data_IF_042690773991
#
_entry.id   IF_042690773991
#
_cell.length_a   1.000
_cell.length_b   1.000
_cell.length_c   1.000
_cell.angle_alpha   90.00
_cell.angle_beta   90.00
_cell.angle_gamma   90.00
#
_symmetry.space_group_name_H-M   'P 1'
#
loop_
_entity.id
_entity.type
_entity.pdbx_description
1 polymer ?
#
# COMPACT_ATOMS: atom_id res chain seq x y z
N UNK A 1 -11.01 25.69 38.18
CA UNK A 1 -9.35 25.66 37.18
C UNK A 1 -9.24 24.36 37.02
N UNK A 2 -9.26 23.23 35.86
CA UNK A 2 -9.01 22.20 36.02
C UNK A 2 -7.62 21.89 36.14
N UNK A 3 -6.70 21.11 36.71
CA UNK A 3 -5.35 20.99 36.73
C UNK A 3 -4.91 20.60 35.70
N UNK A 4 -4.09 21.20 34.69
CA UNK A 4 -3.37 20.63 33.97
C UNK A 4 -2.37 19.04 34.01
N UNK A 5 -2.86 18.09 32.94
CA UNK A 5 -2.27 16.36 33.65
C UNK A 5 -1.02 16.60 33.30
N UNK A 6 -0.20 16.42 34.15
CA UNK A 6 1.04 15.92 33.48
C UNK A 6 1.32 14.72 32.83
N UNK A 7 1.83 15.01 31.51
CA UNK A 7 2.18 14.13 30.67
C UNK A 7 3.06 13.61 30.91
N UNK A 8 3.12 12.29 31.33
CA UNK A 8 3.83 11.27 31.52
C UNK A 8 5.05 10.90 30.52
N UNK A 9 6.30 10.70 30.44
CA UNK A 9 7.57 10.91 29.93
C UNK A 9 7.10 9.95 28.69
N UNK A 10 7.19 10.25 27.71
CA UNK A 10 6.87 9.12 26.47
C UNK A 10 8.21 8.40 26.57
N UNK A 11 8.03 6.74 27.58
CA UNK A 11 8.77 5.64 27.40
C UNK A 11 9.24 5.69 25.68
N UNK A 12 10.75 5.08 25.54
CA UNK A 12 10.95 5.33 24.01
C UNK A 12 10.64 3.91 23.48
N UNK A 13 10.34 3.70 22.52
CA UNK A 13 9.79 2.76 21.63
C UNK A 13 11.16 1.82 21.01
N UNK A 14 11.26 0.74 21.28
CA UNK A 14 12.58 0.15 21.04
C UNK A 14 11.82 -0.39 19.17
N UNK A 15 12.86 -0.53 18.77
CA UNK A 15 12.67 -1.22 17.04
C UNK A 15 12.22 -2.85 17.52
N UNK A 16 10.80 -2.67 16.84
CA UNK A 16 10.07 -4.45 16.65
C UNK A 16 10.24 -5.02 15.18
N UNK A 17 9.75 -5.94 15.17
CA UNK A 17 9.87 -6.90 13.71
C UNK A 17 11.10 -6.19 12.69
N UNK A 18 11.85 -6.76 13.55
CA UNK A 18 13.35 -6.76 12.66
C UNK A 18 13.83 -5.14 12.64
N UNK A 19 13.16 -4.32 13.18
CA UNK A 19 13.99 -2.90 13.26
C UNK A 19 13.85 -2.24 11.83
N UNK A 20 15.01 -1.33 11.52
CA UNK A 20 15.64 -1.23 10.29
C UNK A 20 15.68 -2.14 8.94
N UNK A 21 16.36 -3.10 9.66
CA UNK A 21 16.32 -3.83 8.25
C UNK A 21 14.71 -4.76 8.13
N UNK A 22 13.94 -5.29 8.60
CA UNK A 22 13.05 -5.68 8.73
C UNK A 22 11.90 -4.33 7.96
N UNK A 23 11.99 -2.99 8.24
CA UNK A 23 11.68 -2.11 7.85
C UNK A 23 12.18 -1.95 6.43
N UNK A 24 13.14 -2.02 5.79
CA UNK A 24 13.44 -2.34 4.30
C UNK A 24 13.29 -3.42 3.65
N UNK A 25 12.99 -4.65 4.04
CA UNK A 25 12.47 -6.07 3.34
C UNK A 25 11.15 -5.61 3.19
N UNK A 26 10.24 -5.21 3.95
CA UNK A 26 8.61 -4.87 3.79
C UNK A 26 8.75 -3.74 3.19
N UNK A 27 9.22 -2.11 3.03
CA UNK A 27 9.35 -1.39 1.90
C UNK A 27 9.60 -1.91 0.46
N UNK A 28 10.25 -2.42 0.26
CA UNK A 28 11.02 -2.84 -1.13
C UNK A 28 10.36 -3.93 -1.73
N UNK A 29 10.05 -5.39 -0.77
CA UNK A 29 9.91 -6.59 -0.81
C UNK A 29 8.14 -6.88 -1.22
N UNK A 30 7.38 -6.12 -0.73
CA UNK A 30 6.26 -6.25 -0.76
C UNK A 30 5.91 -5.50 -2.08
N UNK A 31 6.00 -4.72 -2.40
CA UNK A 31 5.68 -3.81 -3.91
C UNK A 31 6.21 -5.14 -4.95
N UNK A 32 7.17 -5.26 -5.39
CA UNK A 32 7.84 -6.47 -5.67
C UNK A 32 7.53 -7.58 -5.60
N UNK A 33 6.40 -8.61 -4.24
CA UNK A 33 5.84 -9.61 -4.45
C UNK A 33 4.23 -8.76 -4.77
N UNK A 34 3.55 -7.96 -5.03
CA UNK A 34 2.57 -7.35 -5.65
C UNK A 34 2.70 -7.29 -6.66
N UNK A 35 3.88 -6.85 -7.43
CA UNK A 35 3.90 -7.40 -8.96
C UNK A 35 4.28 -8.27 -9.52
N UNK A 36 5.06 -9.35 -8.47
CA UNK A 36 5.17 -10.60 -9.02
C UNK A 36 3.68 -11.52 -9.46
N UNK A 37 2.68 -11.62 -8.12
CA UNK A 37 1.37 -12.09 -8.18
C UNK A 37 0.17 -11.21 -9.54
N UNK A 38 0.64 -9.96 -9.71
CA UNK A 38 -0.47 -8.96 -10.96
C UNK A 38 0.32 -9.98 -12.20
N UNK A 39 1.58 -10.26 -12.39
CA UNK A 39 2.26 -10.92 -13.55
C UNK A 39 2.03 -12.34 -13.79
N UNK A 40 2.38 -13.25 -12.15
CA UNK A 40 2.11 -14.46 -12.16
C UNK A 40 0.66 -15.03 -12.41
N UNK A 41 0.01 -14.24 -12.28
CA UNK A 41 -1.47 -14.59 -11.93
C UNK A 41 -2.14 -13.51 -12.42
N UNK A 42 -2.09 -13.48 -13.87
CA UNK A 42 -2.75 -12.97 -14.80
C UNK A 42 -4.34 -12.81 -15.94
N UNK A 43 -5.04 -12.40 -16.66
CA UNK A 43 -5.84 -12.88 -17.80
C UNK A 43 -5.35 -12.91 -18.91
N UNK A 44 -4.15 -12.92 -19.23
CA UNK A 44 -3.71 -13.46 -20.67
C UNK A 44 -2.88 -15.33 -20.16
N UNK A 45 -2.33 -15.41 -19.33
CA UNK A 45 -1.80 -16.61 -19.20
C UNK A 45 -2.35 -17.93 -17.89
N UNK A 46 -3.35 -17.08 -17.29
CA UNK A 46 -3.84 -17.58 -16.01
C UNK A 46 -3.10 -17.91 -14.86
N UNK A 47 -2.96 -18.38 -13.88
CA UNK A 47 -2.47 -18.73 -12.57
C UNK A 47 -2.36 -20.03 -12.24
N UNK A 48 -0.90 -20.57 -11.70
CA UNK A 48 0.14 -19.06 -12.21
C UNK A 48 0.79 -19.52 -13.70
N UNK A 49 1.55 -18.25 -14.39
CA UNK A 49 1.97 -18.37 -15.73
C UNK A 49 2.86 -20.06 -16.21
N UNK A 50 2.51 -20.41 -16.83
CA UNK A 50 2.83 -21.82 -17.34
C UNK A 50 4.47 -21.56 -17.40
N UNK A 51 5.62 -20.52 -17.89
CA UNK A 51 6.85 -21.13 -17.79
C UNK A 51 7.23 -20.86 -16.44
N UNK A 52 6.39 -20.47 -15.12
CA UNK A 52 6.86 -20.31 -14.09
C UNK A 52 6.75 -21.96 -13.29
N UNK A 53 5.92 -23.15 -14.05
CA UNK A 53 6.20 -24.25 -13.42
C UNK A 53 6.78 -25.05 -13.62
N UNK A 54 7.75 -24.61 -15.24
CA UNK A 54 8.84 -25.37 -15.67
C UNK A 54 9.75 -24.88 -16.30
N UNK A 55 10.51 -24.27 -14.99
CA UNK A 55 11.80 -23.75 -15.12
C UNK A 55 13.32 -24.24 -15.64
N UNK A 56 12.93 -25.57 -15.93
CA UNK A 56 14.12 -25.91 -17.08
C UNK A 56 13.82 -25.64 -18.62
N UNK A 57 12.58 -25.37 -19.06
CA UNK A 57 12.35 -25.11 -20.31
C UNK A 57 11.99 -23.36 -20.41
N UNK A 58 12.06 -22.92 -19.37
CA UNK A 58 11.76 -21.34 -19.66
C UNK A 58 12.42 -20.39 -20.35
N UNK A 59 11.90 -19.82 -21.36
CA UNK A 59 12.10 -19.08 -21.88
C UNK A 59 11.74 -17.37 -21.88
N UNK A 60 13.21 -16.56 -21.57
CA UNK A 60 12.45 -14.96 -21.26
C UNK A 60 11.59 -14.29 -22.28
N UNK A 61 11.45 -14.79 -23.57
CA UNK A 61 10.72 -14.30 -24.32
C UNK A 61 9.51 -14.85 -24.20
N UNK A 62 9.21 -16.08 -24.20
CA UNK A 62 8.09 -17.09 -23.71
C UNK A 62 7.15 -16.16 -22.62
N UNK A 63 8.05 -16.39 -21.19
CA UNK A 63 7.51 -15.73 -20.20
C UNK A 63 6.80 -14.02 -20.24
N UNK A 64 7.96 -13.35 -21.16
CA UNK A 64 6.90 -11.64 -21.38
C UNK A 64 5.91 -11.65 -21.95
N UNK A 65 5.72 -12.51 -22.89
CA UNK A 65 4.29 -12.77 -23.33
C UNK A 65 2.72 -13.14 -22.81
N UNK A 66 3.43 -14.25 -21.65
CA UNK A 66 2.14 -15.15 -20.87
C UNK A 66 1.87 -13.90 -19.84
N UNK A 67 3.20 -13.41 -18.93
CA UNK A 67 2.88 -12.37 -18.01
C UNK A 67 2.47 -10.91 -18.33
N UNK A 68 2.48 -10.56 -20.27
CA UNK A 68 2.23 -9.24 -20.44
C UNK A 68 2.69 -8.07 -20.02
N UNK A 69 4.25 -8.56 -20.08
CA UNK A 69 5.58 -7.83 -19.62
C UNK A 69 4.67 -6.50 -20.98
N UNK A 70 5.31 -4.84 -20.75
CA UNK A 70 4.92 -3.78 -21.27
C UNK A 70 6.11 -4.05 -22.45
N UNK A 71 6.07 -3.14 -23.64
CA UNK A 71 6.88 -3.41 -24.70
C UNK A 71 7.83 -2.32 -24.29
N UNK A 72 7.35 -1.44 -23.86
CA UNK A 72 8.52 0.02 -23.08
C UNK A 72 9.23 -0.43 -22.17
N UNK A 73 9.37 -1.90 -21.92
CA UNK A 73 9.82 -2.37 -20.38
C UNK A 73 9.00 -1.80 -19.40
N UNK A 74 10.43 -1.30 -18.36
CA UNK A 74 9.61 -0.78 -16.98
C UNK A 74 8.81 0.63 -17.29
N UNK A 75 9.09 1.40 -18.03
CA UNK A 75 8.46 2.38 -17.96
C UNK A 75 6.89 2.16 -18.62
N UNK A 76 6.59 0.84 -19.36
CA UNK A 76 5.46 0.68 -19.37
C UNK A 76 4.66 0.68 -18.11
N UNK A 77 4.66 0.21 -16.70
CA UNK A 77 4.50 0.34 -16.00
C UNK A 77 4.27 1.56 -15.33
N UNK A 78 4.54 2.95 -15.41
CA UNK A 78 3.86 3.92 -15.19
C UNK A 78 3.39 4.22 -16.60
N UNK A 79 2.11 5.15 -15.93
CA UNK A 79 1.19 5.79 -16.90
C UNK A 79 0.44 7.42 -16.22
N UNK A 80 0.25 8.40 -17.14
CA UNK A 80 -0.26 9.22 -16.55
C UNK A 80 -1.64 9.77 -16.85
N UNK A 81 -2.51 8.88 -17.57
CA UNK A 81 -3.73 8.49 -17.79
C UNK A 81 -4.42 8.15 -15.93
N UNK A 82 -3.44 6.70 -15.81
CA UNK A 82 -3.53 6.07 -14.82
C UNK A 82 -3.16 6.73 -13.64
N UNK A 83 -1.94 7.67 -13.53
CA UNK A 83 -1.84 8.48 -12.18
C UNK A 83 -3.09 9.34 -11.99
N UNK A 84 -3.41 10.06 -13.20
CA UNK A 84 -4.42 11.22 -12.84
C UNK A 84 -5.82 10.57 -13.07
N UNK A 85 -6.27 9.26 -13.07
CA UNK A 85 -7.51 8.62 -12.66
C UNK A 85 -7.34 8.81 -11.08
N UNK A 86 -5.95 8.13 -10.26
CA UNK A 86 -6.36 7.60 -9.22
C UNK A 86 -6.36 9.01 -8.40
N UNK A 87 -5.04 10.19 -8.77
CA UNK A 87 -5.70 11.35 -8.00
C UNK A 87 -6.74 11.78 -8.06
N UNK A 88 -7.91 11.89 -9.13
CA UNK A 88 -8.91 12.00 -9.21
C UNK A 88 -10.07 11.66 -8.09
N UNK A 89 -9.90 9.93 -8.22
CA UNK A 89 -10.43 9.42 -7.25
C UNK A 89 -10.10 10.05 -5.51
N UNK A 90 -8.38 10.08 -5.45
CA UNK A 90 -8.69 10.72 -4.42
C UNK A 90 -9.03 11.84 -3.83
N UNK A 91 -9.35 12.89 -4.62
CA UNK A 91 -9.69 13.96 -4.26
C UNK A 91 -10.98 14.29 -4.35
N UNK A 92 -11.90 13.40 -5.31
CA UNK A 92 -13.32 12.67 -4.80
C UNK A 92 -13.40 12.29 -3.51
N UNK A 93 -12.63 11.37 -3.14
CA UNK A 93 -12.82 11.03 -1.48
C UNK A 93 -12.56 11.98 -0.61
N UNK A 94 -11.42 13.14 -0.60
CA UNK A 94 -11.32 14.01 0.10
C UNK A 94 -12.85 14.92 0.16
N UNK A 95 -12.71 15.38 -0.91
CA UNK A 95 -14.81 16.13 -1.36
C UNK A 95 -15.28 15.35 -0.36
N UNK A 96 -15.51 14.03 -0.57
CA UNK A 96 -17.04 13.38 -0.20
C UNK A 96 -16.71 13.34 1.52
N UNK A 97 -15.55 13.01 2.01
CA UNK A 97 -15.40 13.15 3.38
C UNK A 97 -15.59 14.68 4.03
N UNK A 98 -15.43 15.60 3.53
CA UNK A 98 -15.80 16.95 3.80
C UNK A 98 -17.04 17.00 3.50
N UNK A 99 -18.06 16.77 2.71
CA UNK A 99 -19.35 17.51 2.77
C UNK A 99 -20.18 16.36 3.15
N UNK A 100 -19.88 15.09 2.93
CA UNK A 100 -20.58 14.36 3.58
C UNK A 100 -21.30 14.13 4.77
N UNK A 101 -22.73 14.21 5.62
CA UNK A 101 -23.24 14.65 6.94
C UNK A 101 -22.19 13.84 7.95
N UNK A 102 -22.06 13.94 9.06
CA UNK A 102 -21.03 12.99 9.56
C UNK A 102 -20.83 13.10 11.15
N UNK A 103 -21.27 12.15 11.55
CA UNK A 103 -20.71 12.24 13.48
C UNK A 103 -19.21 12.23 13.69
N UNK A 104 -18.87 12.92 14.83
CA UNK A 104 -17.84 13.33 15.20
C UNK A 104 -17.78 12.63 16.57
N UNK A 105 -16.56 11.46 16.73
CA UNK A 105 -16.69 10.77 17.85
C UNK A 105 -15.31 10.41 18.57
N UNK A 106 -14.95 10.51 19.61
CA UNK A 106 -14.11 10.69 20.32
C UNK A 106 -13.28 9.35 20.45
N UNK A 107 -11.79 9.49 19.76
CA UNK A 107 -11.03 7.79 19.64
C UNK A 107 -10.61 7.60 21.38
N UNK A 108 -9.82 6.32 21.38
CA UNK A 108 -9.53 5.71 22.82
C UNK A 108 -8.15 7.08 23.17
N UNK A 109 -7.72 6.92 24.35
CA UNK A 109 -6.93 7.78 25.22
C UNK A 109 -5.63 7.79 24.85
N UNK A 110 -4.87 8.69 24.19
CA UNK A 110 -3.58 8.92 23.61
C UNK A 110 -2.57 8.58 25.44
N UNK A 111 -1.25 7.40 24.73
CA UNK A 111 -0.02 7.52 25.77
C UNK A 111 -0.28 9.00 26.53
N UNK A 112 -0.36 9.71 25.68
CA UNK A 112 0.18 11.35 26.53
C UNK A 112 -0.77 11.95 27.07
N UNK A 113 -1.62 11.42 27.03
CA UNK A 113 -2.84 11.82 27.31
C UNK A 113 -4.10 12.37 26.42
N UNK A 114 -5.12 12.37 26.63
CA UNK A 114 -6.05 13.55 25.46
C UNK A 114 -6.65 12.30 24.74
N UNK A 115 -7.78 12.67 23.78
CA UNK A 115 -8.32 11.56 22.51
C UNK A 115 -8.43 12.97 21.66
N UNK A 116 -8.42 12.06 20.66
CA UNK A 116 -8.92 12.79 18.92
C UNK A 116 -9.89 12.54 18.46
N UNK A 117 -10.95 13.82 17.90
CA UNK A 117 -11.68 13.45 16.79
C UNK A 117 -11.75 13.02 16.02
N UNK A 118 -12.47 11.89 15.50
CA UNK A 118 -12.99 11.85 14.05
C UNK A 118 -14.24 11.62 13.88
N UNK A 119 -14.08 12.07 12.37
CA UNK A 119 -15.32 12.18 11.47
C UNK A 119 -15.82 11.09 11.21
N UNK A 120 -16.67 10.43 11.67
CA UNK A 120 -17.63 9.48 10.71
C UNK A 120 -18.60 9.57 9.69
N UNK A 121 -18.53 9.55 8.75
CA UNK A 121 -19.56 9.69 7.77
C UNK A 121 -20.00 8.52 7.49
#
# INVERSE_FOLDING_TARGET
MPAKAKTAPHAEHGYEFFGPPGAFAISFGLPLLVYFFAFACNDISGCPAPSILSPRTLSLNQLKLEVGWPQDGIWGLASWKATGAVLAYYLLSLILYRVLPATEVEGTELSCGGRLKYRFN
#
